data_IF_357627116659
#
_entry.id   IF_357627116659
#
_cell.length_a   1.000
_cell.length_b   1.000
_cell.length_c   1.000
_cell.angle_alpha   90.00
_cell.angle_beta   90.00
_cell.angle_gamma   90.00
#
_symmetry.space_group_name_H-M   'P 1'
#
loop_
_entity.id
_entity.type
_entity.pdbx_description
1 polymer ?
#
# COMPACT_ATOMS: atom_id res chain seq x y z
N UNK A 1 -14.88 0.50 8.06
CA UNK A 1 -13.78 0.20 7.05
C UNK A 1 -12.91 -0.69 6.99
N UNK A 2 -12.39 -1.72 6.20
CA UNK A 2 -11.19 -2.22 5.43
C UNK A 2 -10.45 -2.02 4.86
N UNK A 3 -9.31 -1.80 4.87
CA UNK A 3 -8.48 -2.14 3.43
C UNK A 3 -7.20 -2.70 3.69
N UNK A 4 -7.12 -3.35 2.49
CA UNK A 4 -5.77 -4.02 2.46
C UNK A 4 -5.20 -3.56 0.91
N UNK A 5 -3.83 -2.97 1.44
CA UNK A 5 -3.28 -2.01 -0.05
C UNK A 5 -2.02 -3.15 -0.30
N UNK A 6 -1.84 -3.63 -1.83
CA UNK A 6 -1.11 -4.67 -2.44
C UNK A 6 -0.55 -3.59 -3.24
N UNK A 7 0.93 -3.70 -3.51
CA UNK A 7 1.93 -3.09 -4.35
C UNK A 7 1.83 -3.50 -5.84
N UNK A 8 1.90 -3.87 -6.45
CA UNK A 8 1.96 -5.10 -7.18
C UNK A 8 2.34 -4.14 -8.82
N UNK A 9 3.08 -5.07 -9.76
CA UNK A 9 3.53 -5.20 -11.17
C UNK A 9 2.54 -5.78 -12.32
N UNK A 10 1.86 -5.16 -12.63
CA UNK A 10 0.36 -5.09 -13.46
C UNK A 10 -0.86 -6.01 -12.87
N UNK A 11 -1.74 -5.89 -13.10
CA UNK A 11 -3.06 -6.48 -12.72
C UNK A 11 -4.26 -6.52 -13.54
N UNK A 12 -4.28 -8.21 -13.46
CA UNK A 12 -5.60 -8.63 -14.18
C UNK A 12 -6.69 -8.89 -13.73
N UNK A 13 -7.95 -8.20 -14.09
CA UNK A 13 -9.45 -9.29 -12.92
C UNK A 13 -10.13 -9.63 -14.11
N UNK A 14 -10.63 -10.75 -13.81
CA UNK A 14 -11.67 -11.18 -14.83
C UNK A 14 -12.86 -11.48 -13.95
N UNK A 15 -13.99 -11.12 -14.46
CA UNK A 15 -15.45 -11.28 -14.04
C UNK A 15 -15.51 -12.55 -14.57
N UNK A 16 -16.03 -13.09 -12.96
CA UNK A 16 -16.85 -14.35 -12.84
C UNK A 16 -18.61 -14.42 -12.56
N UNK A 17 -19.23 -15.27 -12.01
CA UNK A 17 -20.48 -15.45 -11.74
C UNK A 17 -20.83 -14.46 -10.82
N UNK A 18 -21.87 -13.84 -11.19
CA UNK A 18 -22.80 -12.83 -10.03
C UNK A 18 -22.66 -13.05 -8.35
N UNK A 19 -22.22 -12.26 -7.73
CA UNK A 19 -22.12 -12.68 -6.36
C UNK A 19 -22.93 -12.23 -5.71
N UNK A 20 -24.24 -11.53 -6.27
CA UNK A 20 -25.19 -10.57 -5.51
C UNK A 20 -26.64 -10.86 -6.46
N UNK A 21 -27.62 -10.71 -5.24
CA UNK A 21 -29.10 -11.03 -6.02
C UNK A 21 -29.37 -9.51 -7.36
N UNK A 22 -28.33 -8.20 -7.06
CA UNK A 22 -28.56 -6.92 -7.98
C UNK A 22 -27.25 -6.51 -8.06
N UNK A 23 -26.18 -7.26 -8.58
CA UNK A 23 -24.98 -6.74 -8.82
C UNK A 23 -24.82 -5.09 -9.52
N UNK A 24 -23.92 -4.99 -9.24
CA UNK A 24 -23.77 -3.13 -10.01
C UNK A 24 -23.13 -3.49 -11.57
N UNK A 25 -23.99 -2.80 -12.49
CA UNK A 25 -23.63 -3.28 -14.17
C UNK A 25 -22.40 -2.68 -14.47
N UNK A 26 -21.19 -3.63 -14.75
CA UNK A 26 -19.95 -3.05 -15.19
C UNK A 26 -19.76 -3.57 -16.99
N UNK A 27 -19.93 -2.80 -17.41
CA UNK A 27 -19.87 -3.53 -19.21
C UNK A 27 -18.75 -4.12 -19.19
N UNK A 28 -17.44 -4.13 -18.90
CA UNK A 28 -16.03 -4.88 -19.13
C UNK A 28 -16.13 -6.03 -18.60
N UNK A 29 -15.76 -7.45 -18.75
CA UNK A 29 -15.95 -8.74 -18.70
C UNK A 29 -14.41 -8.57 -17.61
N UNK A 30 -13.10 -8.24 -17.79
CA UNK A 30 -11.57 -8.11 -17.93
C UNK A 30 -10.98 -6.91 -17.22
N UNK A 31 -10.48 -6.45 -16.45
CA UNK A 31 -10.06 -5.33 -15.99
C UNK A 31 -8.51 -5.58 -16.23
N UNK A 32 -7.19 -4.90 -17.21
CA UNK A 32 -6.09 -5.03 -17.42
C UNK A 32 -5.18 -3.85 -17.27
N UNK A 33 -4.45 -3.66 -16.31
CA UNK A 33 -3.91 -2.56 -15.68
C UNK A 33 -2.43 -3.11 -16.06
N UNK A 34 -1.52 -2.75 -16.91
CA UNK A 34 0.00 -2.35 -16.56
C UNK A 34 0.92 -1.32 -15.92
N UNK A 35 1.67 -1.60 -15.11
CA UNK A 35 2.83 -0.75 -14.36
C UNK A 35 2.70 -1.27 -13.22
N UNK A 36 3.01 -0.45 -12.00
CA UNK A 36 3.17 -0.19 -10.84
C UNK A 36 1.82 0.29 -10.33
N UNK A 37 0.98 -0.91 -9.56
CA UNK A 37 -0.37 -0.29 -9.07
C UNK A 37 -0.28 -1.03 -7.90
N UNK A 38 -0.87 -0.07 -7.23
CA UNK A 38 -1.39 0.21 -6.07
C UNK A 38 -2.87 -0.87 -5.75
N UNK A 39 -3.24 -1.59 -5.91
CA UNK A 39 -4.30 -2.64 -5.44
C UNK A 39 -4.90 -2.20 -4.39
N UNK A 40 -6.30 -1.31 -3.80
CA UNK A 40 -6.83 -1.22 -3.21
C UNK A 40 -7.91 -2.14 -2.51
N UNK A 41 -8.02 -3.35 -1.79
CA UNK A 41 -8.88 -4.03 -1.73
C UNK A 41 -9.70 -3.25 -0.54
N UNK A 42 -11.41 -3.48 -0.73
CA UNK A 42 -11.82 -1.97 -0.09
C UNK A 42 -13.08 -3.25 0.50
N UNK A 43 -13.38 -3.06 1.73
CA UNK A 43 -14.21 -3.68 2.52
C UNK A 43 -15.15 -3.02 3.23
N UNK A 44 -16.68 -2.36 2.94
CA UNK A 44 -17.44 -1.22 3.57
C UNK A 44 -17.95 -2.19 5.06
N UNK A 45 -18.00 -1.56 5.75
CA UNK A 45 -18.63 -2.14 7.21
C UNK A 45 -20.04 -1.76 7.40
N UNK A 46 -20.61 -1.79 8.51
CA UNK A 46 -22.05 -1.68 8.48
C UNK A 46 -21.87 0.47 9.55
N UNK A 47 -20.77 0.16 10.10
CA UNK A 47 -20.85 1.61 10.75
C UNK A 47 -20.24 2.15 9.99
N UNK A 48 -19.50 2.11 8.53
CA UNK A 48 -18.58 3.10 7.64
C UNK A 48 -20.30 3.92 7.22
N UNK A 49 -21.39 3.91 7.19
CA UNK A 49 -22.75 4.00 6.16
C UNK A 49 -23.56 5.21 7.01
N UNK A 50 -23.29 5.54 8.49
CA UNK A 50 -23.51 6.61 9.15
C UNK A 50 -23.44 7.92 8.67
N UNK A 51 -21.51 8.19 8.26
CA UNK A 51 -21.07 9.32 7.51
C UNK A 51 -20.05 8.80 6.44
N UNK A 52 -20.57 8.76 5.17
CA UNK A 52 -20.05 8.16 3.94
C UNK A 52 -19.02 9.02 3.18
N UNK A 53 -19.25 10.22 3.93
CA UNK A 53 -18.33 11.25 3.35
C UNK A 53 -16.94 11.51 4.03
N UNK A 54 -17.15 11.41 5.34
CA UNK A 54 -16.11 11.54 6.17
C UNK A 54 -15.30 10.38 6.13
N UNK A 55 -15.56 8.95 6.11
CA UNK A 55 -14.78 7.50 5.87
C UNK A 55 -13.95 7.66 4.64
N UNK A 56 -15.14 8.01 3.12
CA UNK A 56 -14.14 7.51 2.06
C UNK A 56 -13.22 8.61 2.13
N UNK A 57 -13.48 10.23 2.55
CA UNK A 57 -12.26 11.19 2.95
C UNK A 57 -10.79 10.21 3.65
N UNK A 58 -11.45 9.28 4.84
CA UNK A 58 -10.38 8.88 5.30
C UNK A 58 -10.12 7.53 4.85
N UNK A 59 -10.37 6.65 4.07
CA UNK A 59 -9.85 6.15 3.19
C UNK A 59 -8.69 6.42 2.24
N UNK A 60 -9.55 7.69 1.19
CA UNK A 60 -8.63 8.06 0.66
C UNK A 60 -6.41 8.84 1.16
N UNK A 61 -7.39 9.42 2.45
CA UNK A 61 -5.52 9.63 3.42
C UNK A 61 -5.11 8.52 3.31
N UNK A 62 -5.51 7.33 3.57
CA UNK A 62 -4.77 5.97 3.46
C UNK A 62 -4.17 5.70 2.81
N UNK A 63 -4.68 5.49 1.64
CA UNK A 63 -4.16 5.27 0.28
C UNK A 63 -3.39 6.54 -0.29
N UNK A 64 -3.33 7.59 0.03
CA UNK A 64 -2.06 8.50 -0.26
C UNK A 64 -0.58 8.32 0.91
N UNK A 65 -1.41 7.69 2.32
CA UNK A 65 -0.02 8.02 2.98
C UNK A 65 0.87 6.52 2.54
N UNK A 66 0.11 5.66 1.87
CA UNK A 66 0.61 4.58 1.54
C UNK A 66 1.38 4.69 0.07
N UNK A 67 0.95 5.22 -0.58
CA UNK A 67 2.06 5.94 -2.04
C UNK A 67 3.46 6.94 -1.12
N UNK A 68 3.36 7.66 -0.18
CA UNK A 68 3.99 8.48 0.05
C UNK A 68 4.99 7.57 1.16
N UNK A 69 4.71 6.29 1.40
CA UNK A 69 5.36 5.47 2.17
C UNK A 69 6.36 4.73 1.37
N UNK A 70 5.63 4.16 -0.16
CA UNK A 70 6.31 3.38 -0.80
C UNK A 70 7.44 4.16 -1.09
N UNK A 71 7.28 5.53 -2.24
CA UNK A 71 8.23 6.43 -2.56
C UNK A 71 9.32 6.96 -1.67
N UNK A 72 9.01 7.07 -0.45
CA UNK A 72 9.85 7.38 0.37
C UNK A 72 11.05 6.34 0.68
N UNK A 73 10.53 5.12 0.70
CA UNK A 73 11.07 4.11 1.17
C UNK A 73 12.52 3.92 1.08
N UNK A 74 12.99 3.97 -0.36
CA UNK A 74 14.92 4.23 -0.96
C UNK A 74 15.24 5.16 0.01
N UNK A 75 14.66 6.37 0.12
CA UNK A 75 15.35 7.21 0.92
C UNK A 75 15.69 7.46 2.42
N UNK A 76 14.81 6.69 2.97
CA UNK A 76 14.35 6.34 4.57
C UNK A 76 15.62 4.86 4.74
N UNK A 77 15.85 4.12 3.93
CA UNK A 77 16.59 3.58 3.94
C UNK A 77 18.21 3.74 3.41
N UNK A 78 18.25 5.01 2.77
CA UNK A 78 19.44 6.05 2.01
C UNK A 78 20.09 6.63 3.77
N UNK A 79 19.35 7.50 4.21
CA UNK A 79 19.13 8.39 5.50
C UNK A 79 19.83 7.53 7.14
N UNK A 80 19.02 5.89 7.03
CA UNK A 80 19.37 5.01 8.08
C UNK A 80 20.71 4.84 8.06
N UNK A 81 21.11 4.33 6.56
CA UNK A 81 22.56 3.79 6.23
C UNK A 81 23.88 4.74 6.49
N UNK A 82 23.33 6.32 6.12
CA UNK A 82 24.19 7.20 6.39
C UNK A 82 24.77 7.81 8.00
N UNK A 83 23.56 7.25 8.88
CA UNK A 83 23.89 7.36 10.33
C UNK A 83 23.94 6.16 10.67
N UNK A 84 24.16 5.01 10.24
CA UNK A 84 25.39 3.45 10.35
C UNK A 84 26.40 4.03 9.95
N UNK A 85 26.75 4.68 8.94
CA UNK A 85 28.00 4.72 8.30
C UNK A 85 28.67 5.93 9.49
N UNK A 86 27.87 6.94 9.29
CA UNK A 86 28.57 8.01 10.57
C UNK A 86 28.60 7.45 12.08
N UNK A 87 27.68 6.38 12.88
CA UNK A 87 27.89 5.44 14.07
C UNK A 87 29.39 4.79 13.73
N UNK A 88 29.36 4.19 12.83
CA UNK A 88 30.91 3.53 12.49
C UNK A 88 32.11 4.15 12.37
N UNK A 89 31.87 4.90 11.73
CA UNK A 89 33.34 6.03 11.91
C UNK A 89 33.88 6.69 13.05
N UNK A 90 32.71 6.89 13.91
CA UNK A 90 33.05 7.16 15.14
C UNK A 90 33.74 6.29 15.80
N UNK A 91 33.17 4.83 15.73
CA UNK A 91 33.50 4.11 16.38
C UNK A 91 35.23 3.50 16.01
N UNK A 92 35.44 3.80 14.67
CA UNK A 92 36.92 3.52 13.96
C UNK A 92 38.07 4.84 14.72
N UNK A 93 36.85 5.98 14.68
CA UNK A 93 37.96 6.59 15.35
C UNK A 93 38.22 6.97 16.83
N UNK A 94 37.59 5.81 17.42
CA UNK A 94 37.83 5.65 18.95
C UNK A 94 37.06 6.65 19.66
N UNK A 95 36.02 7.40 19.24
CA UNK A 95 35.25 8.24 19.67
C UNK A 95 34.06 7.78 20.60
N UNK A 96 33.71 6.31 20.35
CA UNK A 96 32.33 5.91 21.03
C UNK A 96 32.71 4.52 21.00
N UNK A 97 32.68 3.75 22.09
CA UNK A 97 32.39 2.24 22.77
C UNK A 97 31.66 1.41 22.01
N UNK A 98 31.76 0.63 20.67
CA UNK A 98 30.59 -0.82 20.85
C UNK A 98 31.28 -0.86 19.09
N UNK A 99 30.43 -1.99 18.89
CA UNK A 99 30.14 -2.48 17.87
C UNK A 99 29.77 -2.28 16.32
N UNK A 100 30.07 -2.22 15.19
CA UNK A 100 30.00 -1.33 14.39
C UNK A 100 28.64 -2.30 13.42
N UNK A 101 27.78 -1.56 13.15
CA UNK A 101 26.39 -1.89 12.67
C UNK A 101 26.37 -2.02 11.45
N UNK A 102 25.61 -3.18 10.56
CA UNK A 102 25.79 -3.57 9.49
C UNK A 102 24.79 -2.54 8.60
N UNK A 103 24.70 -2.33 7.89
CA UNK A 103 23.89 -1.72 6.55
C UNK A 103 22.78 -2.47 6.47
N UNK A 104 22.02 -2.01 5.82
CA UNK A 104 20.27 -2.24 5.58
C UNK A 104 20.40 -2.32 4.08
N UNK A 105 20.39 -3.63 3.87
CA UNK A 105 20.18 -4.02 2.09
C UNK A 105 18.63 -4.38 1.81
N UNK A 106 17.44 -3.31 1.98
CA UNK A 106 16.01 -3.35 1.58
C UNK A 106 16.04 -2.95 0.63
N UNK A 107 16.68 -2.41 0.20
CA UNK A 107 16.13 -1.79 -1.72
C UNK A 107 16.76 -2.41 -2.39
N UNK A 108 15.81 -3.32 -3.41
CA UNK A 108 15.78 -3.66 -4.60
C UNK A 108 16.33 -2.50 -5.87
N UNK A 109 15.40 -2.64 -7.17
CA UNK A 109 15.36 -1.70 -7.93
C UNK A 109 14.85 -0.40 -7.39
N UNK A 110 15.41 0.63 -7.40
CA UNK A 110 15.08 2.06 -7.14
C UNK A 110 13.24 2.66 -8.21
N UNK A 111 13.58 1.95 -9.55
CA UNK A 111 12.42 2.01 -10.08
C UNK A 111 10.92 1.54 -9.91
N UNK A 112 10.86 0.77 -8.90
CA UNK A 112 9.65 -0.30 -8.38
C UNK A 112 9.25 0.73 -6.78
N UNK A 113 9.92 1.71 -6.51
CA UNK A 113 9.30 2.50 -5.27
C UNK A 113 8.78 4.06 -5.94
N UNK A 114 7.80 3.20 -6.85
CA UNK A 114 6.88 4.43 -6.73
C UNK A 114 5.40 3.37 -7.61
N UNK A 115 4.34 4.46 -7.43
CA UNK A 115 2.71 3.99 -8.04
C UNK A 115 2.19 4.24 -9.39
N UNK A 116 2.19 3.85 -10.11
CA UNK A 116 1.50 4.54 -11.49
C UNK A 116 -0.04 4.73 -11.32
N UNK A 117 -0.79 3.27 -11.09
CA UNK A 117 -1.85 3.73 -10.48
C UNK A 117 -2.79 2.91 -9.62
N UNK A 118 -3.78 3.43 -9.63
CA UNK A 118 -4.61 2.68 -8.42
C UNK A 118 -5.54 2.08 -8.79
N UNK A 119 -5.94 1.32 -8.64
CA UNK A 119 -7.45 -0.03 -8.33
C UNK A 119 -8.06 -0.16 -7.06
N UNK A 120 -9.29 0.47 -6.96
CA UNK A 120 -9.58 0.15 -5.99
C UNK A 120 -10.50 -0.96 -6.07
N UNK A 121 -10.89 -1.81 -5.79
CA UNK A 121 -11.24 -3.35 -5.50
C UNK A 121 -12.45 -3.64 -4.54
N UNK A 122 -13.33 -3.63 -4.63
CA UNK A 122 -14.50 -4.47 -3.82
C UNK A 122 -14.05 -5.51 -3.23
N UNK A 123 -13.72 -5.98 -1.90
CA UNK A 123 -13.08 -7.31 -1.47
C UNK A 123 -14.04 -7.38 -0.42
N UNK A 124 -14.96 -7.95 0.18
CA UNK A 124 -15.85 -8.72 1.40
C UNK A 124 -15.26 -8.90 2.09
N UNK A 125 -14.35 -10.20 2.01
CA UNK A 125 -13.82 -11.02 3.10
C UNK A 125 -12.62 -10.34 3.98
N UNK A 126 -12.34 -8.89 3.65
CA UNK A 126 -11.75 -8.26 4.95
C UNK A 126 -12.74 -8.37 6.37
N UNK A 127 -13.90 -7.95 6.11
CA UNK A 127 -14.58 -8.02 7.19
C UNK A 127 -15.72 -9.02 7.90
N UNK A 128 -16.50 -9.07 8.42
CA UNK A 128 -17.47 -10.05 9.13
C UNK A 128 -18.65 -9.33 9.08
N UNK A 129 -18.95 -7.66 8.94
CA UNK A 129 -19.24 -6.58 9.21
C UNK A 129 -20.16 -6.21 8.44
N UNK A 130 -20.42 -6.49 7.14
CA UNK A 130 -20.41 -5.92 6.00
C UNK A 130 -21.50 -5.01 5.53
N UNK A 131 -21.54 -3.52 5.18
CA UNK A 131 -22.48 -3.04 4.97
C UNK A 131 -23.40 -3.95 3.78
N UNK A 132 -25.00 -3.89 4.16
CA UNK A 132 -26.01 -4.39 2.99
C UNK A 132 -25.77 -3.24 2.02
N UNK A 133 -25.81 -1.53 2.43
CA UNK A 133 -25.79 -0.53 1.35
C UNK A 133 -24.41 -0.23 0.39
#
# INVERSE_FOLDING_TARGET
MKILLIHSQDVEVVKNKEATSNPQEFKDDVIKLKGLILVCFVSVEDQDTYDTDLIAKQGAEVIEDAIFQITNFPERIREKNEEIRDHNKKIEEGKIKGKKRKLVELIKDRSIYHVDKILVYPWAHLSKFLSNE
#
